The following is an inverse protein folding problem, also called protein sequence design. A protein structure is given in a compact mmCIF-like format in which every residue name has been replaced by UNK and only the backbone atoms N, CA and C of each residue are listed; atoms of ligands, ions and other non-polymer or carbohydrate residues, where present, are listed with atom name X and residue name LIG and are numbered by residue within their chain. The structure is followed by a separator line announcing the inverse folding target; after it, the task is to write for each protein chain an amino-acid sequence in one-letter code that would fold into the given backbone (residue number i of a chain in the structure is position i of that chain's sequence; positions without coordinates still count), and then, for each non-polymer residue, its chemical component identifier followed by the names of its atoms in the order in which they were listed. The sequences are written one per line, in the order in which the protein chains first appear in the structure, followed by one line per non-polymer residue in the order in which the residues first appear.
data_IF_153615067884
#
_entry.id   IF_153615067884
#
_cell.length_a   1.000
_cell.length_b   1.000
_cell.length_c   1.000
_cell.angle_alpha   90.00
_cell.angle_beta   90.00
_cell.angle_gamma   90.00
#
_symmetry.space_group_name_H-M   'P 1'
#
loop_
_entity.id
_entity.type
_entity.pdbx_description
1 polymer ?
#
# COMPACT_ATOMS: atom_id res chain seq x y z
N UNK A 1 -14.72 -28.65 50.47
CA UNK A 1 -14.35 -28.44 49.27
C UNK A 1 -13.10 -27.04 49.21
N UNK A 2 -11.96 -26.98 49.54
CA UNK A 2 -11.06 -26.40 49.78
C UNK A 2 -10.73 -24.85 48.34
N UNK A 3 -10.75 -23.71 48.97
CA UNK A 3 -11.13 -22.55 47.70
C UNK A 3 -9.58 -22.66 47.44
N UNK A 4 -9.69 -22.21 45.76
CA UNK A 4 -8.54 -21.88 44.98
C UNK A 4 -7.60 -21.20 45.03
N UNK A 5 -6.31 -21.49 45.30
CA UNK A 5 -5.09 -20.14 45.59
C UNK A 5 -5.86 -19.04 44.32
N UNK A 6 -5.13 -17.93 44.80
CA UNK A 6 -5.17 -17.27 43.64
C UNK A 6 -3.90 -16.73 43.48
N UNK A 7 -3.42 -16.63 41.71
CA UNK A 7 -1.90 -16.91 41.30
C UNK A 7 -1.43 -15.57 41.18
N UNK A 8 -0.75 -14.89 41.87
CA UNK A 8 -0.06 -13.88 41.90
C UNK A 8 1.20 -13.66 40.82
N UNK A 9 0.24 -12.84 39.78
CA UNK A 9 1.58 -12.65 38.67
C UNK A 9 2.95 -11.51 38.84
N UNK A 10 4.24 -11.81 39.73
CA UNK A 10 5.00 -11.15 39.83
C UNK A 10 5.42 -10.13 38.64
N UNK A 11 5.45 -8.90 39.09
CA UNK A 11 6.11 -7.92 38.33
C UNK A 11 7.64 -7.59 37.87
N UNK A 12 7.89 -7.56 36.58
CA UNK A 12 9.67 -7.53 36.51
C UNK A 12 9.94 -6.08 37.52
N UNK A 13 11.21 -6.76 38.41
CA UNK A 13 11.75 -5.83 38.61
C UNK A 13 12.38 -4.90 37.71
N UNK A 14 12.41 -3.15 38.16
CA UNK A 14 13.11 -2.52 37.69
C UNK A 14 14.90 -2.00 37.33
N UNK A 15 15.16 -2.90 37.52
CA UNK A 15 16.79 -2.47 37.27
C UNK A 15 17.80 -2.93 36.52
N UNK A 16 16.56 -3.68 34.89
CA UNK A 16 17.35 -3.97 33.93
C UNK A 16 16.71 -2.88 32.40
N UNK A 17 16.84 -1.82 32.72
CA UNK A 17 16.73 -0.93 31.79
C UNK A 17 17.55 0.33 31.74
N UNK A 18 18.93 -0.29 31.55
CA UNK A 18 19.85 0.83 30.95
C UNK A 18 20.86 -0.07 29.89
N UNK A 19 20.41 0.21 29.06
CA UNK A 19 20.43 -0.43 27.42
C UNK A 19 20.33 0.94 26.55
N UNK A 20 20.73 1.93 26.78
CA UNK A 20 20.83 3.17 25.78
C UNK A 20 21.50 3.09 24.54
N UNK A 21 20.55 2.68 23.44
CA UNK A 21 20.54 2.04 21.89
C UNK A 21 19.63 2.11 21.05
N UNK A 22 19.97 3.73 20.41
CA UNK A 22 19.22 4.18 19.28
C UNK A 22 18.02 4.24 19.26
N UNK A 23 17.49 5.56 19.99
CA UNK A 23 16.07 6.38 19.56
C UNK A 23 17.32 7.25 19.07
N UNK A 24 17.40 7.57 17.85
CA UNK A 24 17.47 8.48 16.72
C UNK A 24 16.68 8.36 15.40
N UNK A 25 16.31 9.94 15.16
CA UNK A 25 15.62 9.67 13.88
C UNK A 25 13.86 9.21 13.93
N UNK A 26 12.96 9.94 14.77
CA UNK A 26 11.67 9.78 15.04
C UNK A 26 11.60 11.29 13.55
N UNK A 27 11.37 10.94 12.76
CA UNK A 27 11.18 11.66 11.68
C UNK A 27 9.97 12.87 11.74
N UNK A 28 9.72 13.46 12.09
CA UNK A 28 8.41 14.16 12.31
C UNK A 28 7.26 14.06 11.43
N UNK A 29 6.50 13.04 12.16
CA UNK A 29 5.16 12.59 11.79
C UNK A 29 4.61 13.58 11.13
N UNK A 30 4.72 14.28 9.92
CA UNK A 30 3.56 15.70 9.52
C UNK A 30 2.21 14.99 9.74
N UNK A 31 1.49 15.58 10.60
CA UNK A 31 -0.16 15.31 10.77
C UNK A 31 -0.38 16.06 8.81
N UNK A 32 -1.15 15.13 8.37
CA UNK A 32 -1.86 15.64 7.12
C UNK A 32 -2.81 16.74 7.04
N UNK A 33 -2.18 17.30 5.54
CA UNK A 33 -2.90 18.74 5.64
C UNK A 33 -4.08 18.37 6.02
N UNK A 34 -5.18 19.62 6.55
CA UNK A 34 -6.69 19.74 6.47
C UNK A 34 -7.20 19.65 4.99
N UNK A 35 -8.44 18.79 5.21
CA UNK A 35 -8.72 18.37 4.09
C UNK A 35 -9.39 20.15 2.55
N UNK A 36 -8.69 21.00 3.33
CA UNK A 36 -9.56 22.25 2.76
C UNK A 36 -7.54 22.51 2.23
N UNK A 37 -6.82 22.23 2.76
CA UNK A 37 -5.49 23.30 1.94
C UNK A 37 -4.48 21.87 1.48
N UNK A 38 -5.38 20.32 0.56
CA UNK A 38 -4.11 19.47 -0.11
C UNK A 38 -4.38 20.48 -1.70
N UNK A 39 -2.84 20.55 -2.04
CA UNK A 39 -2.83 20.53 -3.55
C UNK A 39 -4.17 20.24 -4.68
N UNK A 40 -4.44 20.45 -5.43
CA UNK A 40 -5.18 20.03 -6.38
C UNK A 40 -3.99 19.96 -7.73
N UNK A 41 -3.58 18.95 -8.14
CA UNK A 41 -3.56 18.12 -9.26
C UNK A 41 -4.05 17.42 -10.70
N UNK A 42 -3.22 17.47 -11.34
CA UNK A 42 -3.52 17.10 -12.25
C UNK A 42 -4.04 15.08 -12.45
N UNK A 43 -4.28 14.59 -13.62
CA UNK A 43 -3.90 13.17 -13.70
C UNK A 43 -2.95 12.84 -14.62
N UNK A 44 -2.23 11.58 -14.49
CA UNK A 44 -1.06 11.74 -15.39
C UNK A 44 -1.58 11.63 -16.91
N UNK A 45 -0.74 12.70 -17.20
CA UNK A 45 -1.09 12.56 -18.85
C UNK A 45 -0.52 11.49 -19.54
N UNK A 46 -1.44 11.24 -20.52
CA UNK A 46 -0.71 9.64 -21.47
C UNK A 46 -0.75 8.37 -21.01
N UNK A 47 -1.43 8.52 -19.70
CA UNK A 47 -1.11 6.85 -18.58
C UNK A 47 -2.49 6.74 -18.56
N UNK A 48 -2.77 5.33 -18.86
CA UNK A 48 -4.13 4.64 -18.41
C UNK A 48 -3.80 4.47 -17.04
N UNK A 49 -5.35 4.66 -16.22
CA UNK A 49 -5.53 3.92 -14.57
C UNK A 49 -4.94 2.48 -14.76
N UNK A 50 -4.84 1.38 -14.24
CA UNK A 50 -4.26 -0.34 -14.08
C UNK A 50 -6.03 -0.59 -13.46
N UNK A 51 -6.27 0.53 -12.67
CA UNK A 51 -7.46 -0.13 -11.30
C UNK A 51 -8.39 1.38 -11.21
N UNK A 52 -9.60 0.91 -11.20
CA UNK A 52 -10.70 2.23 -10.83
C UNK A 52 -11.56 1.64 -10.27
N UNK A 53 -11.45 2.58 -8.92
CA UNK A 53 -12.91 1.75 -8.28
C UNK A 53 -13.33 2.92 -7.10
N UNK A 54 -14.26 2.72 -6.57
CA UNK A 54 -15.17 3.71 -6.15
C UNK A 54 -15.40 2.96 -4.33
N UNK A 55 -14.54 3.71 -3.58
CA UNK A 55 -15.17 3.28 -2.04
C UNK A 55 -16.37 3.10 -1.74
N UNK A 56 -17.05 2.43 -0.85
CA UNK A 56 -18.36 2.05 -0.27
C UNK A 56 -17.78 2.43 0.72
N UNK A 57 -19.19 2.38 1.68
CA UNK A 57 -19.53 2.82 3.27
C UNK A 57 -18.87 2.01 3.79
N UNK A 58 -18.86 0.07 4.27
CA UNK A 58 -17.87 -0.76 4.58
C UNK A 58 -16.11 -0.35 4.27
N UNK A 59 -16.33 0.53 3.26
CA UNK A 59 -14.68 0.55 3.21
C UNK A 59 -13.99 1.90 4.55
N UNK A 60 -15.19 2.63 4.89
CA UNK A 60 -14.90 3.61 5.51
C UNK A 60 -14.97 3.34 7.04
N UNK A 61 -13.62 4.12 7.58
CA UNK A 61 -13.47 4.49 9.32
C UNK A 61 -14.61 5.42 9.75
N UNK A 62 -15.08 5.26 11.08
CA UNK A 62 -16.16 6.01 11.60
C UNK A 62 -15.87 7.82 11.73
N UNK A 63 -15.01 8.11 11.06
CA UNK A 63 -14.81 9.58 10.42
C UNK A 63 -14.95 9.68 9.21
N UNK A 64 -15.78 8.80 8.17
CA UNK A 64 -16.15 8.63 6.94
C UNK A 64 -15.04 8.71 6.11
N UNK A 65 -13.58 8.91 6.13
CA UNK A 65 -12.77 8.29 5.46
C UNK A 65 -12.24 6.65 5.09
N UNK A 66 -11.88 6.56 4.05
CA UNK A 66 -11.55 5.37 4.17
C UNK A 66 -10.38 4.87 4.53
N UNK A 67 -10.02 3.60 5.02
CA UNK A 67 -9.30 2.47 5.46
C UNK A 67 -8.13 3.01 5.07
N UNK A 68 -6.93 3.25 5.23
CA UNK A 68 -5.65 3.15 4.59
C UNK A 68 -4.82 1.73 4.48
N UNK A 69 -5.74 0.38 4.96
CA UNK A 69 -5.15 -0.53 4.71
C UNK A 69 -6.33 -1.08 3.16
N UNK A 70 -7.37 -0.52 3.41
CA UNK A 70 -7.84 -0.85 1.57
C UNK A 70 -7.37 0.10 0.64
N UNK A 71 -6.78 1.13 1.08
CA UNK A 71 -5.85 1.85 -0.02
C UNK A 71 -4.53 0.71 -0.33
N UNK A 72 -3.94 0.66 0.62
CA UNK A 72 -2.44 -0.49 0.67
C UNK A 72 -3.33 -1.50 -0.53
N UNK A 73 -4.10 -2.46 -0.18
CA UNK A 73 -4.56 -3.39 -0.88
C UNK A 73 -5.04 -2.94 -2.51
N UNK A 74 -5.76 -2.30 -2.68
CA UNK A 74 -5.38 -1.49 -3.89
C UNK A 74 -4.30 -1.91 -4.71
N UNK A 75 -3.64 -0.91 -4.05
CA UNK A 75 -2.30 -0.40 -4.89
C UNK A 75 -1.43 -1.91 -5.04
N UNK A 76 -1.39 -2.65 -4.13
CA UNK A 76 -1.24 -3.79 -4.22
C UNK A 76 -1.10 -4.77 -5.54
N UNK A 77 -2.97 -4.74 -5.71
CA UNK A 77 -3.66 -5.07 -7.19
C UNK A 77 -2.76 -4.38 -7.93
N UNK A 78 -2.79 -3.44 -8.00
CA UNK A 78 -2.36 -2.26 -8.89
C UNK A 78 -1.06 -2.64 -9.42
N UNK A 79 -0.29 -2.54 -8.71
CA UNK A 79 0.84 -3.00 -8.52
C UNK A 79 1.79 -4.04 -9.03
N UNK A 80 0.57 -5.15 -8.70
CA UNK A 80 0.69 -6.61 -9.54
C UNK A 80 0.58 -6.98 -10.69
N UNK A 81 -0.72 -6.18 -11.33
CA UNK A 81 -0.72 -6.28 -12.53
C UNK A 81 0.25 -6.10 -13.64
N UNK A 82 0.77 -4.73 -13.01
CA UNK A 82 2.29 -4.25 -14.08
C UNK A 82 3.53 -4.99 -13.65
N UNK A 83 3.67 -5.69 -12.19
CA UNK A 83 4.22 -7.05 -12.62
C UNK A 83 4.26 -7.97 -13.08
N UNK A 84 2.85 -8.39 -12.96
CA UNK A 84 2.24 -9.82 -13.89
C UNK A 84 2.83 -9.45 -15.55
N UNK A 85 2.70 -8.31 -15.78
CA UNK A 85 2.68 -7.94 -17.27
C UNK A 85 4.07 -8.16 -17.65
N UNK A 86 5.38 -7.51 -16.52
CA UNK A 86 6.41 -7.56 -16.79
C UNK A 86 6.88 -9.08 -16.75
N UNK A 87 6.91 -9.70 -15.55
CA UNK A 87 7.46 -11.29 -15.61
C UNK A 87 6.61 -12.11 -16.15
N UNK A 88 5.61 -11.82 -16.99
CA UNK A 88 4.87 -12.48 -18.01
C UNK A 88 4.28 -13.94 -17.50
N UNK A 89 3.63 -14.05 -16.18
CA UNK A 89 3.30 -14.87 -15.28
C UNK A 89 3.12 -14.91 -13.76
N UNK A 90 2.95 -15.44 -12.82
CA UNK A 90 3.04 -15.72 -11.45
C UNK A 90 3.70 -14.50 -10.81
N UNK A 91 3.08 -13.83 -10.02
CA UNK A 91 4.26 -12.97 -9.08
C UNK A 91 3.52 -12.93 -7.60
N UNK A 92 4.47 -13.00 -6.79
CA UNK A 92 3.99 -13.10 -5.29
C UNK A 92 4.72 -11.70 -4.52
N UNK A 93 4.03 -10.66 -4.02
CA UNK A 93 4.42 -9.83 -3.03
C UNK A 93 4.95 -10.13 -1.84
N UNK A 94 6.38 -9.40 -1.66
CA UNK A 94 7.10 -9.99 -1.00
C UNK A 94 7.43 -8.54 -0.30
N UNK A 95 7.59 -7.19 -0.32
CA UNK A 95 7.37 -6.35 -0.17
C UNK A 95 7.08 -4.93 -0.13
N UNK A 96 6.72 -4.24 0.67
CA UNK A 96 6.18 -2.29 0.58
C UNK A 96 7.46 -1.63 1.06
N UNK A 97 8.21 -1.20 0.17
CA UNK A 97 9.60 -0.72 0.58
C UNK A 97 8.87 0.83 1.00
N UNK A 98 7.81 1.01 0.76
CA UNK A 98 7.64 2.87 0.98
C UNK A 98 6.34 2.89 0.77
N UNK A 99 5.31 3.19 1.30
CA UNK A 99 4.15 4.16 1.55
C UNK A 99 3.88 5.29 2.45
N UNK A 100 3.50 6.09 1.54
CA UNK A 100 3.12 7.35 1.84
C UNK A 100 1.39 7.85 1.46
N UNK A 101 0.56 7.66 2.63
CA UNK A 101 -0.63 8.89 2.23
C UNK A 101 -0.43 10.13 3.01
N UNK A 102 -0.83 10.76 1.28
CA UNK A 102 -1.02 12.34 0.92
C UNK A 102 -1.86 13.28 1.82
N UNK A 103 -2.91 12.45 1.01
CA UNK A 103 -4.45 12.87 1.66
C UNK A 103 -5.69 11.93 1.82
N UNK A 104 -6.65 12.19 2.44
CA UNK A 104 -7.69 11.46 3.28
C UNK A 104 -8.63 11.39 1.88
N UNK A 105 -9.52 9.75 1.38
CA UNK A 105 -9.76 9.64 0.62
C UNK A 105 -11.13 9.51 1.49
N UNK A 106 -12.78 9.81 0.62
CA UNK A 106 -14.01 9.94 0.97
C UNK A 106 -14.46 8.53 0.28
N UNK A 107 -15.44 8.45 1.06
CA UNK A 107 -16.53 6.97 0.64
C UNK A 107 -16.78 8.03 -0.58
N UNK A 108 -17.10 7.42 -1.88
CA UNK A 108 -18.00 8.36 -3.47
C UNK A 108 -17.07 8.86 -4.33
N UNK A 109 -15.82 8.81 -3.69
CA UNK A 109 -14.55 9.24 -4.75
C UNK A 109 -14.30 8.48 -5.36
N UNK A 110 -14.01 8.47 -6.46
CA UNK A 110 -13.91 8.28 -7.19
C UNK A 110 -12.15 7.61 -7.60
N UNK A 111 -11.20 6.64 -7.05
CA UNK A 111 -9.96 6.34 -6.92
C UNK A 111 -9.15 5.50 -8.14
N UNK A 112 -8.25 6.26 -8.83
CA UNK A 112 -7.80 5.89 -9.79
C UNK A 112 -6.16 5.17 -9.19
N UNK A 113 -5.60 4.22 -9.68
CA UNK A 113 -4.39 3.44 -9.42
C UNK A 113 -3.56 3.59 -10.72
N UNK A 114 -2.63 4.04 -10.74
CA UNK A 114 -1.35 4.12 -11.74
C UNK A 114 -0.56 3.12 -11.29
N UNK A 115 0.12 2.59 -11.86
CA UNK A 115 1.38 1.79 -11.62
C UNK A 115 2.10 1.39 -12.62
N UNK A 116 3.68 1.35 -12.42
CA UNK A 116 4.99 1.68 -13.31
C UNK A 116 5.74 0.55 -12.94
N UNK A 117 6.61 0.12 -13.66
CA UNK A 117 7.90 -0.92 -13.79
C UNK A 117 9.11 0.02 -13.03
N UNK A 118 9.30 0.73 -11.70
CA UNK A 118 10.41 1.45 -11.54
C UNK A 118 11.92 0.27 -11.73
N UNK A 119 11.74 -0.81 -11.18
CA UNK A 119 13.17 -1.41 -11.46
C UNK A 119 12.78 -3.76 -11.54
N UNK A 120 13.72 -3.50 -12.23
CA UNK A 120 13.86 -4.91 -12.52
C UNK A 120 14.86 -6.04 -11.51
N UNK A 121 14.72 -7.07 -10.66
CA UNK A 121 15.89 -7.70 -10.73
C UNK A 121 15.98 -8.68 -10.84
N UNK A 122 16.88 -9.84 -10.53
CA UNK A 122 16.99 -10.91 -11.29
C UNK A 122 15.50 -11.75 -11.45
N UNK A 123 14.94 -12.00 -9.75
CA UNK A 123 13.93 -12.86 -9.58
C UNK A 123 12.67 -11.78 -9.36
N UNK A 124 12.94 -10.23 -9.50
CA UNK A 124 11.70 -9.24 -8.74
C UNK A 124 11.43 -8.64 -9.11
N UNK A 125 10.32 -7.87 -9.65
CA UNK A 125 10.00 -6.47 -10.30
C UNK A 125 9.71 -5.47 -9.27
N UNK A 126 10.05 -4.06 -9.18
CA UNK A 126 9.49 -3.17 -8.06
C UNK A 126 8.83 -2.19 -8.69
N UNK A 127 7.47 -1.95 -8.61
CA UNK A 127 6.85 -0.94 -8.94
C UNK A 127 6.46 -0.13 -7.77
N UNK A 128 6.50 1.43 -8.94
CA UNK A 128 5.92 2.15 -8.44
C UNK A 128 4.06 2.67 -8.44
N UNK A 129 3.05 2.55 -7.46
CA UNK A 129 2.13 2.60 -7.37
C UNK A 129 1.71 4.04 -6.96
N UNK A 130 1.02 4.52 -7.74
CA UNK A 130 0.35 6.01 -7.02
C UNK A 130 -1.05 6.12 -7.22
N UNK A 131 -2.04 7.06 -6.38
CA UNK A 131 -3.43 6.53 -6.10
C UNK A 131 -3.88 8.34 -6.04
N UNK A 132 -4.90 8.35 -6.89
CA UNK A 132 -5.26 9.41 -7.26
C UNK A 132 -7.13 9.57 -7.00
N UNK A 133 -7.28 10.60 -6.44
CA UNK A 133 -8.68 11.04 -6.15
C UNK A 133 -9.56 11.94 -7.00
N UNK A 134 -10.89 11.47 -7.86
CA UNK A 134 -11.30 12.53 -8.41
C UNK A 134 -12.79 12.33 -7.10
N UNK A 135 -13.23 14.62 -6.67
CA UNK A 135 -13.85 14.32 -6.37
C UNK A 135 -14.78 15.20 -7.19
N UNK A 136 -16.28 14.83 -7.30
CA UNK A 136 -17.48 15.80 -7.85
C UNK A 136 -17.35 15.34 -9.72
N UNK A 137 -17.47 14.14 -9.94
CA UNK A 137 -17.91 13.63 -10.99
C UNK A 137 -18.56 14.41 -12.01
N UNK A 138 -19.29 15.31 -11.42
CA UNK A 138 -20.51 15.94 -12.14
C UNK A 138 -20.00 17.24 -12.61
N UNK A 139 -18.85 18.03 -11.77
CA UNK A 139 -18.57 19.64 -11.94
C UNK A 139 -17.02 19.46 -12.79
N UNK A 140 -16.62 20.53 -12.30
CA UNK A 140 -15.19 21.09 -12.17
C UNK A 140 -14.25 19.63 -11.51
N UNK A 141 -13.48 19.00 -11.90
CA UNK A 141 -13.49 17.69 -11.24
C UNK A 141 -12.05 18.15 -10.68
N UNK A 142 -12.10 17.85 -9.29
CA UNK A 142 -11.31 18.20 -8.60
C UNK A 142 -10.37 16.76 -8.26
N UNK A 143 -9.01 16.98 -8.68
CA UNK A 143 -8.03 15.88 -8.95
C UNK A 143 -7.33 15.81 -7.79
N UNK A 144 -6.95 14.78 -6.86
CA UNK A 144 -6.20 14.86 -5.69
C UNK A 144 -5.51 13.52 -5.62
N UNK A 145 -3.36 13.31 -5.70
CA UNK A 145 -2.84 12.72 -5.02
C UNK A 145 -3.27 12.38 -3.87
N UNK A 146 -3.96 10.91 -3.75
CA UNK A 146 -4.09 10.43 -1.77
C UNK A 146 -2.78 9.62 -2.05
N UNK A 147 -1.85 8.72 -2.13
CA UNK A 147 -0.97 8.08 -1.84
C UNK A 147 0.06 7.57 -2.95
N UNK A 148 1.34 7.24 -2.55
CA UNK A 148 2.32 6.83 -3.67
C UNK A 148 2.88 5.72 -2.88
N UNK A 149 3.86 4.57 -3.24
CA UNK A 149 3.57 3.44 -2.93
C UNK A 149 5.36 2.63 -3.82
N UNK A 150 6.24 2.21 -2.70
CA UNK A 150 6.97 1.25 -3.85
C UNK A 150 6.65 -0.29 -3.41
N UNK A 151 6.38 -1.43 -4.17
CA UNK A 151 5.84 -2.73 -4.06
C UNK A 151 6.82 -3.08 -4.68
N UNK A 152 7.52 -4.53 -3.93
CA UNK A 152 8.39 -5.33 -4.75
C UNK A 152 7.74 -6.50 -4.49
N UNK A 153 7.20 -7.05 -6.00
CA UNK A 153 7.08 -8.71 -6.17
C UNK A 153 8.20 -9.43 -6.99
N UNK A 154 8.19 -11.00 -6.36
CA UNK A 154 8.91 -12.01 -7.03
C UNK A 154 8.50 -12.22 -7.83
N UNK A 155 8.66 -13.10 -9.08
CA UNK A 155 8.46 -14.00 -10.29
C UNK A 155 8.05 -15.46 -9.74
N UNK A 156 7.60 -15.76 -9.66
CA UNK A 156 6.93 -17.45 -8.93
C UNK A 156 6.46 -18.31 -10.63
N UNK A 157 7.01 -19.67 -10.19
CA UNK A 157 6.97 -20.66 -11.40
C UNK A 157 6.02 -21.75 -10.41
N UNK A 158 5.67 -22.57 -11.06
CA UNK A 158 4.60 -23.19 -11.04
C UNK A 158 4.73 -23.99 -9.69
N UNK A 159 5.54 -24.72 -9.04
CA UNK A 159 5.98 -24.64 -7.69
C UNK A 159 6.19 -23.66 -6.51
N UNK A 160 5.41 -22.77 -6.77
CA UNK A 160 5.65 -21.56 -5.81
C UNK A 160 7.10 -20.97 -5.59
N UNK A 161 8.33 -21.32 -6.44
CA UNK A 161 9.80 -21.31 -6.62
C UNK A 161 9.95 -19.63 -7.21
N UNK A 162 10.87 -19.20 -6.60
CA UNK A 162 11.37 -18.01 -6.76
C UNK A 162 12.58 -18.24 -8.62
N UNK A 163 11.66 -17.34 -9.81
CA UNK A 163 12.10 -17.75 -10.78
C UNK A 163 12.81 -16.45 -11.55
N UNK A 164 13.49 -16.63 -12.36
CA UNK A 164 13.85 -15.04 -13.23
C UNK A 164 13.21 -14.41 -14.11
N UNK A 165 12.89 -13.22 -13.62
CA UNK A 165 11.86 -12.46 -14.54
C UNK A 165 11.79 -12.47 -15.69
N UNK A 166 13.03 -12.56 -16.61
CA UNK A 166 12.82 -12.90 -17.99
C UNK A 166 12.85 -14.00 -18.71
N UNK A 167 12.67 -15.23 -17.63
CA UNK A 167 12.87 -16.10 -18.23
C UNK A 167 10.94 -16.77 -18.01
N UNK A 168 9.91 -16.14 -18.89
CA UNK A 168 8.83 -16.34 -18.57
C UNK A 168 8.43 -18.46 -18.28
N UNK A 169 7.50 -18.92 -17.48
CA UNK A 169 7.30 -20.11 -17.41
C UNK A 169 6.95 -20.55 -19.06
N UNK A 170 7.48 -21.65 -19.31
CA UNK A 170 6.93 -22.40 -20.14
C UNK A 170 5.58 -22.53 -20.27
N UNK A 171 5.04 -22.19 -21.86
CA UNK A 171 3.82 -22.06 -21.82
C UNK A 171 2.87 -23.52 -21.60
N UNK A 172 1.56 -23.44 -20.18
CA UNK A 172 1.08 -24.05 -20.07
C UNK A 172 0.04 -24.60 -21.62
N UNK A 173 0.52 -26.19 -21.87
CA UNK A 173 -0.13 -26.24 -23.26
C UNK A 173 -1.74 -26.44 -22.89
#
# INVERSE_FOLDING_TARGET
MPPRAGMRYALPNRSMLQSSIFIRTMTKIRRPPSSRNIPQTELPSGRTPVLAIVPMPPDANPHGHVFGGWIMSQMDIAGAVAAVQRARGRVSTVAVNTLTFLAPIRVGERTLFYADVARVGNTSVTCKVEAYTEHNIHAPTEVRKVSEALFTYVAMDENDQPRPVDQPPTACP
#
